data_IF_043400339619
#
_entry.id   IF_043400339619
#
_cell.length_a   1.000
_cell.length_b   1.000
_cell.length_c   1.000
_cell.angle_alpha   90.00
_cell.angle_beta   90.00
_cell.angle_gamma   90.00
#
_symmetry.space_group_name_H-M   'P 1'
#
loop_
_entity.id
_entity.type
_entity.pdbx_description
1 polymer ?
#
# COMPACT_ATOMS: atom_id res chain seq x y z
N UNK A 1 38.34 -42.58 -62.58
CA UNK A 1 37.87 -41.37 -61.70
C UNK A 1 36.56 -40.95 -61.33
N UNK A 2 35.73 -41.39 -60.32
CA UNK A 2 34.58 -41.35 -59.90
C UNK A 2 34.58 -39.99 -59.11
N UNK A 3 33.94 -38.76 -59.22
CA UNK A 3 33.75 -37.59 -58.37
C UNK A 3 31.96 -38.37 -57.67
N UNK A 4 32.71 -37.99 -55.75
CA UNK A 4 30.95 -37.93 -55.30
C UNK A 4 31.31 -36.33 -54.51
N UNK A 5 29.68 -36.39 -54.32
CA UNK A 5 29.19 -35.03 -54.10
C UNK A 5 29.40 -34.65 -52.33
N UNK A 6 29.20 -33.53 -52.14
CA UNK A 6 29.73 -32.91 -50.30
C UNK A 6 28.36 -33.09 -49.67
N UNK A 7 28.26 -33.26 -48.86
CA UNK A 7 26.88 -33.62 -47.89
C UNK A 7 26.32 -32.20 -47.37
N UNK A 8 25.17 -32.12 -47.82
CA UNK A 8 24.13 -30.76 -47.56
C UNK A 8 24.28 -30.64 -45.86
N UNK A 9 24.06 -29.07 -45.01
CA UNK A 9 24.02 -29.07 -43.91
C UNK A 9 22.71 -29.58 -43.33
N UNK A 10 22.97 -29.97 -41.91
CA UNK A 10 22.02 -30.44 -40.71
C UNK A 10 21.50 -29.27 -40.38
N UNK A 11 20.06 -29.01 -40.97
CA UNK A 11 19.26 -28.37 -40.52
C UNK A 11 18.67 -28.85 -39.12
N UNK A 12 19.31 -28.29 -38.19
CA UNK A 12 18.55 -28.91 -36.75
C UNK A 12 17.13 -28.47 -36.52
N UNK A 13 15.90 -28.76 -36.85
CA UNK A 13 14.56 -28.44 -36.42
C UNK A 13 14.50 -28.22 -34.85
N UNK A 14 14.69 -27.04 -34.64
CA UNK A 14 14.33 -26.52 -32.69
C UNK A 14 12.99 -27.12 -32.73
N UNK A 15 12.67 -27.88 -32.23
CA UNK A 15 11.65 -28.88 -31.81
C UNK A 15 10.90 -28.03 -30.41
N UNK A 16 9.82 -28.06 -30.98
CA UNK A 16 8.89 -26.87 -30.00
C UNK A 16 8.48 -27.66 -28.90
N UNK A 17 8.72 -29.16 -28.21
CA UNK A 17 8.69 -29.71 -27.39
C UNK A 17 9.08 -29.16 -26.42
N UNK A 18 10.19 -28.12 -25.92
CA UNK A 18 11.31 -27.96 -25.21
C UNK A 18 10.88 -26.56 -24.41
N UNK A 19 9.98 -25.73 -25.51
CA UNK A 19 9.67 -24.29 -24.61
C UNK A 19 8.27 -24.83 -24.08
N UNK A 20 7.36 -25.55 -24.68
CA UNK A 20 6.50 -25.83 -23.49
C UNK A 20 6.44 -26.21 -21.99
N UNK A 21 7.79 -26.95 -21.37
CA UNK A 21 8.50 -27.06 -20.11
C UNK A 21 8.60 -25.73 -19.25
N UNK A 22 9.66 -25.20 -20.15
CA UNK A 22 9.74 -23.70 -19.75
C UNK A 22 8.53 -22.93 -19.31
N UNK A 23 7.55 -22.71 -20.62
CA UNK A 23 6.18 -22.21 -20.10
C UNK A 23 5.39 -22.53 -19.06
N UNK A 24 5.44 -23.75 -18.69
CA UNK A 24 4.70 -24.02 -17.64
C UNK A 24 5.13 -23.86 -16.48
N UNK A 25 7.05 -24.12 -16.37
CA UNK A 25 7.61 -23.66 -15.19
C UNK A 25 7.32 -22.26 -14.92
N UNK A 26 7.78 -21.44 -15.91
CA UNK A 26 7.07 -20.42 -15.74
C UNK A 26 6.06 -19.74 -15.11
N UNK A 27 4.98 -20.22 -15.84
CA UNK A 27 3.55 -20.22 -15.04
C UNK A 27 2.94 -20.70 -14.01
N UNK A 28 4.00 -21.54 -13.72
CA UNK A 28 3.71 -22.17 -12.28
C UNK A 28 4.38 -21.24 -11.28
N UNK A 29 5.36 -20.89 -11.58
CA UNK A 29 6.47 -19.94 -10.80
C UNK A 29 5.76 -18.45 -10.18
N UNK A 30 5.23 -17.71 -11.84
CA UNK A 30 4.03 -16.44 -11.69
C UNK A 30 3.06 -16.92 -10.80
N UNK A 31 2.49 -17.90 -10.75
CA UNK A 31 1.14 -18.19 -10.46
C UNK A 31 2.07 -18.67 -8.61
N UNK A 32 2.70 -19.03 -8.01
CA UNK A 32 3.35 -19.27 -7.17
C UNK A 32 3.83 -17.76 -6.56
N UNK A 33 4.32 -16.87 -7.29
CA UNK A 33 4.77 -15.43 -7.19
C UNK A 33 3.76 -14.45 -7.04
N UNK A 34 2.56 -14.79 -7.05
CA UNK A 34 1.05 -13.62 -6.67
C UNK A 34 1.12 -13.65 -5.05
N UNK A 35 2.10 -13.42 -4.21
CA UNK A 35 2.08 -12.98 -2.88
C UNK A 35 0.70 -12.15 -2.93
N UNK A 36 -0.15 -12.88 -1.96
CA UNK A 36 -1.78 -12.91 -1.37
C UNK A 36 -1.69 -10.82 -1.19
N UNK A 37 -2.24 -10.46 -1.47
CA UNK A 37 -2.48 -8.63 -1.18
C UNK A 37 -3.85 -8.46 -0.76
N UNK A 38 -3.70 -7.99 0.22
CA UNK A 38 -5.11 -7.43 1.19
C UNK A 38 -5.31 -6.20 0.62
N UNK A 39 -6.22 -5.42 0.07
CA UNK A 39 -6.32 -3.70 -0.33
C UNK A 39 -7.63 -3.48 0.74
N UNK A 40 -7.40 -2.49 1.23
CA UNK A 40 -8.39 -1.20 1.90
C UNK A 40 -8.48 0.08 1.59
N UNK A 41 -9.92 0.66 1.39
CA UNK A 41 -9.59 1.89 1.91
C UNK A 41 -10.57 2.57 2.88
N UNK A 42 -10.79 4.05 2.81
CA UNK A 42 -11.69 4.91 3.65
C UNK A 42 -13.09 4.77 2.55
N UNK A 43 -13.44 4.66 1.28
CA UNK A 43 -13.81 4.35 0.34
C UNK A 43 -13.94 5.42 -0.31
N UNK A 44 -14.75 5.90 -1.01
CA UNK A 44 -14.51 6.84 -2.66
C UNK A 44 -14.47 8.29 -1.92
N UNK A 45 -15.35 8.24 -1.21
CA UNK A 45 -15.81 9.97 -0.57
C UNK A 45 -15.09 10.22 0.70
N UNK A 46 -14.07 11.16 0.94
CA UNK A 46 -13.49 11.87 1.50
C UNK A 46 -14.10 12.15 2.96
N UNK A 47 -13.47 12.39 3.58
CA UNK A 47 -14.41 12.47 5.41
C UNK A 47 -14.12 13.56 5.95
N UNK A 48 -14.69 13.75 6.39
CA UNK A 48 -14.26 15.05 7.67
C UNK A 48 -15.22 14.55 8.92
N UNK A 49 -13.88 14.43 9.84
CA UNK A 49 -14.51 14.10 11.97
C UNK A 49 -15.84 14.93 11.91
N UNK A 50 -17.14 14.44 12.70
CA UNK A 50 -17.89 15.33 13.08
C UNK A 50 -17.96 16.62 14.19
N UNK A 51 -16.95 16.36 14.80
CA UNK A 51 -16.22 17.41 15.27
C UNK A 51 -16.22 18.93 14.84
N UNK A 52 -15.85 18.34 13.45
CA UNK A 52 -15.15 19.74 12.65
C UNK A 52 -16.24 19.85 11.26
N UNK A 53 -17.68 19.80 11.56
CA UNK A 53 -18.40 19.91 10.62
C UNK A 53 -19.25 20.60 11.06
N UNK A 54 -19.92 21.55 10.43
CA UNK A 54 -20.72 22.98 10.49
C UNK A 54 -20.03 23.90 10.12
N UNK A 55 -20.59 24.92 9.61
CA UNK A 55 -20.56 25.93 9.42
C UNK A 55 -19.27 26.77 10.14
N UNK A 56 -18.23 28.03 9.49
CA UNK A 56 -17.29 28.42 10.61
C UNK A 56 -16.45 27.12 11.10
N UNK A 57 -16.53 26.07 11.49
CA UNK A 57 -15.69 25.21 12.06
C UNK A 57 -14.50 25.16 11.84
N UNK A 58 -14.19 25.57 10.51
CA UNK A 58 -12.77 25.36 9.65
C UNK A 58 -12.65 26.35 8.74
N UNK A 59 -11.81 27.03 8.61
CA UNK A 59 -11.32 28.11 7.38
C UNK A 59 -11.79 27.65 5.92
N UNK A 60 -11.68 28.26 5.17
CA UNK A 60 -12.55 28.23 3.70
C UNK A 60 -10.89 27.98 2.73
N UNK A 61 -9.63 28.43 3.64
CA UNK A 61 -8.82 28.07 3.09
C UNK A 61 -7.82 26.67 3.06
N UNK A 62 -7.99 25.68 2.80
CA UNK A 62 -7.33 24.46 2.33
C UNK A 62 -6.09 24.13 1.75
N UNK A 63 -4.87 23.23 2.32
CA UNK A 63 -3.97 23.01 0.99
C UNK A 63 -3.69 21.39 1.31
N UNK A 64 -4.25 21.02 -0.05
CA UNK A 64 -4.17 19.57 0.33
C UNK A 64 -2.29 19.40 0.35
N UNK A 65 -2.49 18.23 1.64
CA UNK A 65 -1.47 17.16 2.29
C UNK A 65 -1.61 16.01 2.02
N UNK A 66 -0.41 14.79 1.59
CA UNK A 66 -0.12 13.58 1.50
C UNK A 66 1.15 13.33 2.32
N UNK A 67 0.62 11.79 2.83
CA UNK A 67 1.81 11.51 3.59
C UNK A 67 1.56 9.86 3.41
N UNK A 68 2.72 9.15 2.45
CA UNK A 68 3.03 7.46 2.50
C UNK A 68 3.93 7.10 3.54
N UNK A 69 3.52 5.71 4.24
CA UNK A 69 4.36 5.13 4.67
C UNK A 69 4.55 3.59 4.40
N UNK A 70 5.79 3.07 4.35
CA UNK A 70 5.68 1.05 4.52
C UNK A 70 6.56 0.98 5.55
N UNK A 71 5.24 0.01 5.97
CA UNK A 71 5.86 -0.59 7.60
C UNK A 71 6.37 -2.01 7.01
N UNK A 72 7.47 -1.88 7.72
CA UNK A 72 7.62 -3.94 8.26
C UNK A 72 6.98 -4.10 9.01
N UNK A 73 5.77 -5.16 9.16
CA UNK A 73 5.19 -5.68 10.33
C UNK A 73 5.78 -7.40 10.37
N UNK A 74 5.65 -8.05 11.79
CA UNK A 74 5.59 -9.12 12.36
C UNK A 74 4.21 -9.83 13.07
N UNK A 75 4.22 -10.97 13.32
CA UNK A 75 2.99 -11.22 14.30
C UNK A 75 1.47 -11.22 13.93
N UNK A 76 1.31 -9.59 13.16
CA UNK A 76 0.07 -9.56 12.57
C UNK A 76 -0.62 -7.97 12.43
N UNK A 77 -1.04 -7.64 11.64
CA UNK A 77 -1.54 -5.85 11.53
C UNK A 77 -2.42 -5.56 12.04
N UNK A 78 -2.65 -4.49 12.96
CA UNK A 78 -3.10 -3.40 13.31
C UNK A 78 -3.36 -2.46 12.84
N UNK A 79 -4.47 -2.03 12.05
CA UNK A 79 -4.23 -1.23 10.64
C UNK A 79 -5.07 0.35 11.66
N UNK A 80 -5.70 0.10 12.53
CA UNK A 80 -5.92 1.12 13.32
C UNK A 80 -4.58 1.91 14.12
N UNK A 81 -3.69 0.91 14.55
CA UNK A 81 -2.46 1.72 14.77
C UNK A 81 -1.60 2.25 13.83
N UNK A 82 -1.75 1.88 12.66
CA UNK A 82 -0.53 2.21 11.23
C UNK A 82 -1.24 3.86 10.97
N UNK A 83 -2.81 3.78 10.66
CA UNK A 83 -3.65 4.72 10.15
C UNK A 83 -3.28 5.78 11.31
N UNK A 84 -3.39 5.57 12.46
CA UNK A 84 -3.18 6.87 13.56
C UNK A 84 -1.30 7.49 13.51
N UNK A 85 -0.20 6.67 12.92
CA UNK A 85 0.79 6.55 13.12
C UNK A 85 0.66 7.61 11.64
N UNK A 86 0.63 7.11 10.72
CA UNK A 86 0.21 8.20 9.55
C UNK A 86 -0.24 9.28 9.31
N UNK A 87 -1.34 9.42 10.10
CA UNK A 87 -2.45 10.64 10.11
C UNK A 87 -1.34 11.83 11.11
N UNK A 88 -0.60 11.45 12.40
CA UNK A 88 0.08 12.13 12.84
C UNK A 88 0.90 12.49 12.33
N UNK A 89 2.20 11.85 11.24
CA UNK A 89 2.81 12.87 10.32
C UNK A 89 2.31 13.24 9.52
N UNK A 90 1.22 13.07 9.19
CA UNK A 90 0.48 14.17 8.38
C UNK A 90 -0.18 15.91 8.67
N UNK A 91 -0.47 15.01 10.13
CA UNK A 91 -0.87 16.48 10.84
C UNK A 91 0.44 17.25 11.03
N UNK A 92 1.29 16.83 11.73
CA UNK A 92 2.78 17.73 11.55
C UNK A 92 3.08 18.10 10.09
N UNK A 93 2.80 17.71 9.09
CA UNK A 93 2.99 18.46 8.08
C UNK A 93 2.22 19.36 7.93
N UNK A 94 1.02 19.18 8.20
CA UNK A 94 0.22 20.64 8.11
C UNK A 94 0.03 21.82 9.61
N UNK A 95 0.62 21.01 10.39
CA UNK A 95 1.46 22.34 11.59
C UNK A 95 2.30 23.03 10.68
N UNK A 96 3.17 22.59 10.27
CA UNK A 96 4.20 22.90 9.20
C UNK A 96 3.83 24.05 8.27
N UNK A 97 2.72 24.09 7.84
CA UNK A 97 2.20 24.94 6.72
C UNK A 97 0.95 25.79 7.58
N UNK A 98 1.13 26.49 9.09
CA UNK A 98 0.38 26.85 9.42
C UNK A 98 -1.15 26.54 10.15
N UNK A 99 -1.84 24.64 9.77
CA UNK A 99 -2.90 24.83 9.64
C UNK A 99 -3.00 23.97 11.28
N UNK A 100 -3.99 23.32 11.63
CA UNK A 100 -4.40 22.55 13.28
C UNK A 100 -4.94 21.83 12.88
N UNK A 101 -5.95 21.07 12.15
CA UNK A 101 -6.96 20.58 11.84
C UNK A 101 -6.41 19.56 10.59
N UNK A 102 -6.82 18.75 10.61
CA UNK A 102 -6.47 17.98 8.93
C UNK A 102 -8.97 17.71 9.01
N UNK A 103 -9.46 18.26 7.67
CA UNK A 103 -10.41 17.64 6.99
C UNK A 103 -10.23 17.09 5.26
N UNK A 104 -11.54 16.71 5.10
CA UNK A 104 -11.65 15.64 3.78
C UNK A 104 -10.77 15.31 3.45
N UNK A 105 -10.69 14.01 4.99
CA UNK A 105 -9.65 12.86 4.86
C UNK A 105 -9.75 11.79 4.15
N UNK A 106 -8.73 10.79 3.28
CA UNK A 106 -8.90 9.70 2.86
C UNK A 106 -7.93 8.82 3.15
N UNK A 107 -7.69 7.83 3.13
CA UNK A 107 -6.70 6.73 3.42
C UNK A 107 -6.83 5.45 2.46
N UNK A 108 -5.78 4.91 2.02
CA UNK A 108 -5.76 3.70 1.02
C UNK A 108 -4.47 2.78 2.00
N UNK A 109 -4.88 1.68 1.83
CA UNK A 109 -3.79 0.54 2.72
C UNK A 109 -3.55 -0.55 1.48
N UNK A 110 -2.21 -1.66 1.38
CA UNK A 110 -1.81 -2.49 0.67
C UNK A 110 -1.71 -3.32 1.65
N UNK A 111 -1.53 -4.59 2.05
CA UNK A 111 -0.62 -5.20 2.84
C UNK A 111 -0.57 -6.24 1.60
N UNK A 112 0.74 -6.62 2.18
CA UNK A 112 1.98 -7.60 1.29
C UNK A 112 1.82 -9.16 2.08
N UNK A 113 0.79 -10.05 2.27
CA UNK A 113 0.52 -11.28 2.63
C UNK A 113 2.25 -12.29 2.97
N UNK A 114 2.59 -12.16 3.48
CA UNK A 114 3.95 -13.52 3.18
C UNK A 114 3.52 -15.15 2.99
N UNK A 115 4.09 -15.88 2.14
CA UNK A 115 3.60 -16.94 1.79
C UNK A 115 3.84 -18.18 2.93
N UNK A 116 4.47 -17.60 3.75
CA UNK A 116 4.20 -18.08 5.41
C UNK A 116 4.09 -17.41 6.34
N UNK A 117 2.89 -17.54 7.10
CA UNK A 117 2.12 -16.59 7.89
C UNK A 117 3.18 -16.18 8.98
N UNK A 118 3.53 -17.64 9.60
CA UNK A 118 4.26 -18.17 10.72
C UNK A 118 5.01 -17.18 11.14
N UNK A 119 5.92 -16.95 9.97
CA UNK A 119 7.46 -16.45 10.39
C UNK A 119 7.73 -15.31 9.01
N UNK A 120 6.49 -15.15 8.47
CA UNK A 120 6.57 -13.74 7.38
C UNK A 120 6.37 -12.36 7.87
N UNK A 121 6.59 -11.73 7.12
CA UNK A 121 6.98 -10.23 7.24
C UNK A 121 5.86 -10.02 6.15
N UNK A 122 4.76 -8.88 7.04
CA UNK A 122 3.90 -8.03 6.21
C UNK A 122 4.31 -7.01 6.09
N UNK A 123 4.51 -6.73 5.09
CA UNK A 123 4.76 -5.36 4.17
C UNK A 123 3.61 -4.49 4.05
N UNK A 124 3.17 -3.14 4.78
CA UNK A 124 2.17 -2.28 5.07
C UNK A 124 2.63 -1.14 4.28
N UNK A 125 1.26 -0.94 3.07
CA UNK A 125 1.59 0.66 2.42
C UNK A 125 0.48 1.77 2.77
N UNK A 126 0.59 2.17 3.43
CA UNK A 126 -0.16 3.07 3.78
C UNK A 126 -0.52 4.39 3.16
N UNK A 127 -0.92 5.40 2.45
CA UNK A 127 -1.19 6.32 2.03
C UNK A 127 -2.57 7.27 2.49
N UNK A 128 -2.36 8.00 3.36
CA UNK A 128 -2.86 9.24 4.07
C UNK A 128 -3.14 10.47 3.28
N UNK A 129 -4.19 10.58 2.47
CA UNK A 129 -4.41 12.22 2.06
C UNK A 129 -5.88 12.75 3.14
N UNK A 130 -5.40 14.29 3.26
CA UNK A 130 -6.51 15.32 3.43
C UNK A 130 -5.82 16.53 3.09
N UNK A 131 -7.17 18.01 3.86
CA UNK A 131 -7.33 19.10 3.36
C UNK A 131 -6.45 19.38 4.47
N UNK A 132 -5.54 20.42 4.92
CA UNK A 132 -4.78 21.05 5.85
C UNK A 132 -5.83 22.01 5.87
N UNK A 133 -6.29 22.66 7.24
CA UNK A 133 -7.14 23.67 7.25
C UNK A 133 -7.05 24.28 9.16
N UNK A 134 -7.57 25.75 9.36
CA UNK A 134 -7.55 26.11 10.46
C UNK A 134 -8.46 26.34 11.03
N UNK A 135 -8.98 25.96 12.63
CA UNK A 135 -10.18 25.58 13.25
C UNK A 135 -9.65 26.35 14.89
N UNK A 136 -10.56 26.55 15.33
CA UNK A 136 -10.74 27.24 16.73
C UNK A 136 -11.02 25.84 17.56
N UNK A 137 -11.41 25.07 16.56
CA UNK A 137 -11.97 23.55 17.76
C UNK A 137 -10.26 22.63 17.05
N UNK A 138 -10.48 21.71 18.61
CA UNK A 138 -9.11 20.64 18.46
C UNK A 138 -9.30 19.99 17.25
N UNK A 139 -8.21 19.12 17.04
CA UNK A 139 -8.15 18.26 16.34
C UNK A 139 -8.53 17.29 16.93
N UNK A 140 -9.68 16.13 16.31
CA UNK A 140 -9.82 15.18 17.28
C UNK A 140 -8.89 13.44 17.00
N UNK A 141 -7.75 14.49 16.37
CA UNK A 141 -6.78 13.08 16.43
C UNK A 141 -7.16 11.39 16.49
N UNK A 142 -8.07 11.31 15.26
CA UNK A 142 -8.66 9.87 15.19
C UNK A 142 -8.71 9.95 13.56
N UNK A 143 -8.51 8.45 13.07
CA UNK A 143 -8.75 8.42 11.57
C UNK A 143 -9.98 7.98 11.48
N UNK A 144 -10.28 8.76 9.76
CA UNK A 144 -11.99 8.53 9.68
C UNK A 144 -11.80 7.02 9.20
N UNK A 145 -13.15 6.44 8.98
CA UNK A 145 -13.73 5.01 8.43
C UNK A 145 -12.98 4.10 8.90
N UNK A 146 -12.60 4.33 10.25
CA UNK A 146 -12.00 3.19 11.09
C UNK A 146 -12.97 1.57 10.88
N UNK A 147 -14.21 1.63 10.61
CA UNK A 147 -14.88 0.57 10.32
C UNK A 147 -14.18 -0.12 9.29
N UNK A 148 -13.89 0.40 8.10
CA UNK A 148 -13.65 0.08 7.08
C UNK A 148 -11.90 -1.00 6.61
N UNK A 149 -11.68 -0.87 8.00
CA UNK A 149 -9.88 -1.23 7.88
C UNK A 149 -10.43 -3.07 8.26
N UNK A 150 -9.16 -3.62 7.80
CA UNK A 150 -9.17 -5.26 7.70
C UNK A 150 -8.09 -5.10 8.76
N UNK A 151 -7.73 -5.93 9.63
CA UNK A 151 -6.63 -6.25 10.43
C UNK A 151 -6.27 -7.63 10.03
N UNK A 152 -5.50 -8.04 9.95
CA UNK A 152 -4.22 -9.16 10.11
C UNK A 152 -4.25 -9.70 11.66
N UNK A 153 -4.73 -10.81 12.02
CA UNK A 153 -5.30 -11.09 13.55
C UNK A 153 -3.40 -12.03 14.06
N UNK A 154 -3.01 -11.33 15.29
CA UNK A 154 -1.86 -11.97 16.12
C UNK A 154 -1.69 -10.03 16.46
N UNK A 155 -0.44 -10.36 17.52
CA UNK A 155 0.09 -9.32 17.95
C UNK A 155 1.24 -8.63 16.95
N UNK A 156 0.97 -7.36 16.56
CA UNK A 156 1.38 -6.86 15.19
C UNK A 156 3.17 -6.48 16.54
N UNK A 157 3.74 -6.52 15.81
CA UNK A 157 5.57 -5.68 15.84
C UNK A 157 5.95 -5.12 14.61
N UNK A 158 5.57 -3.58 14.69
CA UNK A 158 6.66 -3.15 14.12
C UNK A 158 8.09 -3.18 14.07
N UNK A 159 8.33 -3.73 13.06
CA UNK A 159 9.92 -3.83 12.80
C UNK A 159 10.68 -2.47 11.79
N UNK A 160 9.92 -2.31 11.25
CA UNK A 160 10.50 -0.58 10.42
C UNK A 160 9.33 0.11 10.07
N UNK A 161 9.85 1.30 9.70
CA UNK A 161 8.67 1.99 9.41
C UNK A 161 9.62 3.40 8.46
N UNK A 162 9.71 3.67 7.12
CA UNK A 162 9.64 4.38 6.01
C UNK A 162 8.96 5.11 5.57
N UNK A 163 9.11 6.93 5.56
CA UNK A 163 8.11 7.50 4.78
C UNK A 163 8.23 7.43 3.28
N UNK A 164 7.50 7.37 2.22
CA UNK A 164 7.97 7.11 1.16
C UNK A 164 7.55 8.59 0.49
N UNK A 165 8.27 9.72 0.17
CA UNK A 165 8.09 10.36 -0.84
C UNK A 165 7.86 9.89 -2.38
N UNK A 166 6.49 10.51 -2.68
CA UNK A 166 5.77 10.04 -3.85
C UNK A 166 5.91 10.82 -4.85
#
# INVERSE_FOLDING_TARGET
MIMTPPPSPVTMPLTIPSMANVFVKLRRARDRSKAESLHCSSGDVPQTHPSLSGESATCRRRVAVVHCDLFTCKGGVDVPKLLRAARMSLLEKAEFLGANVLVEESWELTIRIPKDPKHGLYRVRVRYLAAASRSSRPDPQKPVALDKVRNIPGLMTILEREEVTS
#
